data_IF_545576147042
#
_entry.id   IF_545576147042
#
_cell.length_a   1.000
_cell.length_b   1.000
_cell.length_c   1.000
_cell.angle_alpha   90.00
_cell.angle_beta   90.00
_cell.angle_gamma   90.00
#
_symmetry.space_group_name_H-M   'P 1'
#
loop_
_entity.id
_entity.type
_entity.pdbx_description
1 polymer ?
#
# COMPACT_ATOMS: atom_id res chain seq x y z
N UNK A 1 -15.64 -7.24 -20.20
CA UNK A 1 -15.21 -8.45 -20.48
C UNK A 1 -15.27 -9.12 -19.04
N UNK A 2 -15.44 -10.91 -19.57
CA UNK A 2 -15.93 -11.72 -18.33
C UNK A 2 -14.63 -11.35 -16.86
N UNK A 3 -15.27 -11.16 -15.86
CA UNK A 3 -14.76 -11.31 -14.47
C UNK A 3 -13.87 -12.68 -14.21
N UNK A 4 -13.19 -13.18 -13.48
CA UNK A 4 -12.66 -14.02 -12.74
C UNK A 4 -13.56 -15.16 -12.87
N UNK A 5 -14.54 -14.23 -11.73
CA UNK A 5 -15.76 -15.77 -12.14
C UNK A 5 -16.50 -16.11 -13.01
N UNK A 6 -16.81 -15.17 -13.70
CA UNK A 6 -17.73 -15.38 -15.53
C UNK A 6 -16.71 -16.21 -15.93
N UNK A 7 -15.24 -15.94 -15.90
CA UNK A 7 -14.25 -17.34 -16.90
C UNK A 7 -14.27 -18.18 -16.57
N UNK A 8 -14.09 -18.37 -15.09
CA UNK A 8 -14.32 -19.94 -14.62
C UNK A 8 -15.09 -20.43 -14.46
N UNK A 9 -16.48 -19.77 -14.52
CA UNK A 9 -18.14 -20.64 -14.10
C UNK A 9 -18.02 -20.85 -12.36
N UNK A 10 -17.56 -19.72 -11.77
CA UNK A 10 -17.35 -20.01 -10.53
C UNK A 10 -18.76 -18.73 -9.87
N UNK A 11 -19.71 -19.53 -9.20
CA UNK A 11 -21.21 -19.20 -8.71
C UNK A 11 -21.32 -18.66 -7.20
N UNK A 12 -21.56 -17.57 -6.97
CA UNK A 12 -22.06 -17.04 -5.88
C UNK A 12 -21.04 -16.03 -5.89
N UNK A 13 -21.05 -15.52 -4.25
CA UNK A 13 -19.92 -14.74 -3.53
C UNK A 13 -18.55 -15.58 -3.59
N UNK A 14 -17.30 -14.64 -3.77
CA UNK A 14 -15.92 -15.16 -3.94
C UNK A 14 -15.01 -14.09 -2.74
N UNK A 15 -14.24 -15.02 -2.10
CA UNK A 15 -13.69 -14.43 -0.94
C UNK A 15 -12.58 -13.29 -1.71
N UNK A 16 -11.82 -13.38 -3.41
CA UNK A 16 -11.30 -12.80 -4.16
C UNK A 16 -11.66 -11.51 -4.82
N UNK A 17 -10.61 -10.36 -5.10
CA UNK A 17 -11.52 -9.24 -6.37
C UNK A 17 -11.70 -9.84 -6.89
N UNK A 18 -12.92 -9.67 -7.57
CA UNK A 18 -13.25 -10.80 -8.97
C UNK A 18 -13.18 -9.47 -9.47
N UNK A 19 -12.04 -9.48 -10.97
CA UNK A 19 -11.78 -8.43 -11.71
C UNK A 19 -12.07 -9.15 -12.99
N UNK A 20 -12.35 -7.85 -13.60
CA UNK A 20 -11.99 -8.55 -15.50
C UNK A 20 -10.75 -8.53 -15.74
N UNK A 21 -10.23 -9.89 -16.38
CA UNK A 21 -9.87 -10.42 -16.84
C UNK A 21 -9.06 -9.91 -18.06
N UNK A 22 -9.50 -9.42 -19.02
CA UNK A 22 -8.98 -8.69 -20.04
C UNK A 22 -8.84 -7.33 -19.97
N UNK A 23 -9.07 -6.52 -18.52
CA UNK A 23 -9.17 -4.80 -18.66
C UNK A 23 -8.47 -5.00 -17.47
N UNK A 24 -8.53 -3.28 -17.15
CA UNK A 24 -8.13 -2.59 -15.98
C UNK A 24 -9.33 -2.52 -15.12
N UNK A 25 -8.89 -2.15 -13.75
CA UNK A 25 -10.25 -2.69 -12.95
C UNK A 25 -10.14 -1.39 -12.18
N UNK A 26 -8.75 -0.74 -12.22
CA UNK A 26 -8.63 0.61 -11.59
C UNK A 26 -8.86 0.11 -9.54
N UNK A 27 -8.56 -0.68 -9.39
CA UNK A 27 -8.33 -1.23 -7.66
C UNK A 27 -6.65 -1.29 -7.74
N UNK A 28 -6.78 -1.51 -5.95
CA UNK A 28 -5.19 -1.23 -6.24
C UNK A 28 -4.95 -1.87 -4.33
N UNK A 29 -3.90 -2.98 -4.10
CA UNK A 29 -3.80 -3.39 -3.13
C UNK A 29 -3.38 -2.41 -2.21
N UNK A 30 -4.05 -2.40 -1.33
CA UNK A 30 -3.52 -1.33 0.18
C UNK A 30 -3.08 -1.88 1.32
N UNK A 31 -1.60 -1.92 1.42
CA UNK A 31 -1.00 -2.52 2.83
C UNK A 31 -1.38 -2.19 3.94
N UNK A 32 -2.13 -0.85 3.94
CA UNK A 32 -2.89 -0.57 5.11
C UNK A 32 -4.38 -0.61 5.75
N UNK A 33 -4.77 -1.94 4.64
CA UNK A 33 -6.22 -2.43 4.61
C UNK A 33 -6.00 -3.66 5.25
N UNK A 34 -4.53 -4.32 4.49
CA UNK A 34 -3.97 -5.63 5.32
C UNK A 34 -3.42 -5.29 6.71
N UNK A 35 -3.03 -4.68 7.09
CA UNK A 35 -2.83 -4.17 8.68
C UNK A 35 -4.44 -3.77 9.13
N UNK A 36 -4.83 -3.50 8.97
CA UNK A 36 -6.51 -2.96 9.72
C UNK A 36 -7.27 -4.70 9.35
N UNK A 37 -6.85 -5.78 8.50
CA UNK A 37 -7.62 -6.84 8.40
C UNK A 37 -7.42 -7.13 9.62
N UNK A 38 -8.67 -7.60 10.54
CA UNK A 38 -9.01 -8.44 12.15
C UNK A 38 -9.47 -9.96 12.18
N UNK A 39 -9.68 -10.41 10.87
CA UNK A 39 -10.28 -11.93 10.98
C UNK A 39 -8.97 -12.47 10.98
N UNK A 40 -9.34 -13.35 11.27
CA UNK A 40 -7.93 -15.14 11.60
C UNK A 40 -8.04 -15.59 10.01
N UNK A 41 -7.26 -14.52 9.26
CA UNK A 41 -6.35 -15.24 7.84
C UNK A 41 -5.66 -15.28 7.98
N UNK A 42 -4.85 -16.82 7.38
CA UNK A 42 -2.96 -17.33 7.83
C UNK A 42 -2.68 -16.34 7.04
N UNK A 43 -3.05 -15.92 5.70
CA UNK A 43 -2.12 -14.82 4.87
C UNK A 43 -2.09 -13.14 4.79
N UNK A 44 -2.96 -13.09 5.86
CA UNK A 44 -2.67 -11.58 6.42
C UNK A 44 -1.32 -11.46 7.31
N UNK A 45 -1.27 -11.99 7.78
CA UNK A 45 -0.28 -12.45 9.18
C UNK A 45 1.57 -12.48 8.34
N UNK A 46 1.42 -13.28 6.98
CA UNK A 46 2.44 -13.19 6.52
C UNK A 46 2.68 -12.09 5.44
N UNK A 47 2.10 -11.51 5.07
CA UNK A 47 1.56 -10.77 3.67
C UNK A 47 1.99 -9.09 4.81
N UNK A 48 1.49 -9.08 6.15
CA UNK A 48 2.52 -8.07 6.95
C UNK A 48 3.71 -8.67 7.41
N UNK A 49 3.77 -9.40 7.75
CA UNK A 49 5.49 -10.21 8.01
C UNK A 49 6.41 -9.47 6.63
N UNK A 50 5.81 -9.83 5.43
CA UNK A 50 6.95 -9.06 4.32
C UNK A 50 7.14 -7.67 4.54
N UNK A 51 5.80 -7.05 4.64
CA UNK A 51 5.72 -5.52 4.45
C UNK A 51 6.37 -4.97 5.66
N UNK A 52 6.34 -5.64 6.64
CA UNK A 52 6.99 -4.65 7.58
C UNK A 52 8.76 -5.24 7.85
N UNK A 53 9.12 -6.25 7.57
CA UNK A 53 10.90 -7.01 7.34
C UNK A 53 11.09 -6.45 6.12
N UNK A 54 10.37 -6.01 4.88
CA UNK A 54 11.15 -5.30 4.04
C UNK A 54 11.68 -4.07 3.91
N UNK A 55 10.48 -3.44 4.96
CA UNK A 55 10.39 -1.70 4.98
C UNK A 55 11.06 -1.30 6.30
N UNK A 56 11.09 -2.22 7.06
CA UNK A 56 12.73 -2.39 8.21
C UNK A 56 13.94 -2.44 7.66
N UNK A 57 14.27 -3.42 6.83
CA UNK A 57 15.75 -3.13 6.17
C UNK A 57 15.80 -1.72 5.13
N UNK A 58 14.83 -1.62 4.58
CA UNK A 58 15.16 -0.29 4.13
C UNK A 58 15.12 0.92 4.33
N UNK A 59 14.61 0.96 5.87
CA UNK A 59 14.77 2.20 6.44
C UNK A 59 15.96 1.96 7.63
N UNK A 60 16.65 0.93 7.89
CA UNK A 60 17.54 0.39 8.97
C UNK A 60 18.66 0.49 7.78
N UNK A 61 18.94 0.61 6.55
CA UNK A 61 19.94 0.96 5.75
C UNK A 61 20.29 2.43 5.66
N UNK A 62 19.14 3.23 5.98
CA UNK A 62 19.40 4.61 5.65
C UNK A 62 19.93 4.95 7.19
N UNK A 63 19.11 4.35 8.60
CA UNK A 63 19.89 4.52 9.69
C UNK A 63 21.40 4.38 10.15
N UNK A 64 21.46 3.60 9.70
CA UNK A 64 22.99 2.95 9.48
C UNK A 64 23.84 3.52 9.06
N UNK A 65 23.47 4.24 7.59
CA UNK A 65 24.00 5.41 6.94
C UNK A 65 25.62 4.81 6.11
N UNK A 66 26.00 3.76 6.01
CA UNK A 66 27.68 3.18 5.50
C UNK A 66 27.05 3.19 4.14
N UNK A 67 28.49 3.12 3.43
CA UNK A 67 28.37 2.85 1.96
C UNK A 67 27.49 1.72 1.33
N UNK A 68 27.77 0.41 2.12
CA UNK A 68 27.25 -1.22 1.72
C UNK A 68 26.02 -1.28 2.37
N UNK A 69 25.24 -0.54 4.03
CA UNK A 69 23.90 -0.25 3.70
C UNK A 69 22.89 0.41 3.26
N UNK A 70 23.62 1.77 2.44
CA UNK A 70 23.11 2.77 1.77
C UNK A 70 22.97 1.74 0.28
N UNK A 71 24.08 1.08 -0.38
CA UNK A 71 23.58 0.18 -1.28
C UNK A 71 22.64 -0.28 -1.58
N UNK A 72 22.72 -1.52 -0.46
CA UNK A 72 21.98 -2.66 -0.21
C UNK A 72 19.98 -1.97 -0.13
N UNK A 73 20.03 -0.76 0.58
CA UNK A 73 18.89 -0.30 0.87
C UNK A 73 18.15 0.17 -0.49
N UNK A 74 19.03 0.65 -1.39
CA UNK A 74 18.89 1.00 -2.55
C UNK A 74 18.84 -0.16 -3.73
N UNK A 75 19.28 -1.20 -3.84
CA UNK A 75 19.46 -2.17 -4.25
C UNK A 75 18.21 -3.31 -4.41
N UNK A 76 17.54 -3.04 -3.01
CA UNK A 76 15.93 -3.73 -2.19
C UNK A 76 15.12 -2.74 -3.41
N UNK A 77 15.05 -1.37 -3.32
CA UNK A 77 13.85 -0.72 -4.06
C UNK A 77 13.71 -1.03 -5.28
N UNK A 78 14.93 -1.41 -5.85
CA UNK A 78 14.94 -1.56 -7.56
C UNK A 78 14.83 -2.78 -8.38
N UNK A 79 14.09 -3.74 -7.39
CA UNK A 79 13.71 -5.19 -7.89
C UNK A 79 12.07 -5.01 -8.05
N UNK A 80 11.47 -4.26 -8.17
CA UNK A 80 9.81 -4.14 -8.36
C UNK A 80 9.90 -4.54 -9.85
N UNK A 81 8.60 -5.06 -10.11
CA UNK A 81 8.03 -5.71 -11.55
C UNK A 81 6.71 -5.22 -12.12
N UNK A 82 6.45 -4.66 -12.52
CA UNK A 82 4.66 -4.51 -12.36
C UNK A 82 3.59 -5.74 -12.43
N UNK A 83 3.28 -6.01 -11.77
CA UNK A 83 2.17 -6.99 -11.11
C UNK A 83 1.04 -7.39 -12.15
N UNK A 84 1.32 -7.57 -13.24
CA UNK A 84 0.20 -7.71 -13.99
C UNK A 84 -0.71 -9.08 -14.04
N UNK A 85 0.14 -9.81 -13.14
CA UNK A 85 -0.75 -10.95 -12.64
C UNK A 85 -2.04 -11.04 -11.99
N UNK A 86 -2.39 -10.05 -11.18
CA UNK A 86 -3.52 -9.68 -10.36
C UNK A 86 -4.92 -8.84 -11.27
N UNK A 87 -4.09 -8.42 -12.37
CA UNK A 87 -5.44 -7.43 -13.37
C UNK A 87 -5.90 -5.98 -12.35
N UNK A 88 -5.35 -5.92 -11.14
CA UNK A 88 -6.02 -4.49 -10.36
C UNK A 88 -5.61 -3.03 -10.94
N UNK A 89 -3.90 -3.25 -11.45
CA UNK A 89 -3.84 -1.83 -11.96
C UNK A 89 -4.22 -1.47 -13.16
N UNK A 90 -3.21 -0.10 -13.51
CA UNK A 90 -3.70 0.62 -15.11
C UNK A 90 -2.59 0.29 -15.73
N UNK A 91 -3.08 0.13 -16.66
CA UNK A 91 -2.26 -0.39 -17.93
C UNK A 91 -1.32 0.82 -18.61
N UNK A 92 -1.34 2.26 -18.34
CA UNK A 92 -0.66 3.38 -19.27
C UNK A 92 0.21 3.85 -17.62
N UNK A 93 -0.17 3.59 -16.32
CA UNK A 93 0.53 4.77 -15.52
C UNK A 93 1.02 4.09 -14.44
N UNK A 94 1.73 2.47 -13.95
CA UNK A 94 2.40 1.42 -13.43
C UNK A 94 3.70 2.23 -14.01
N UNK A 95 4.83 1.23 -13.24
CA UNK A 95 6.42 1.97 -13.34
C UNK A 95 6.77 1.72 -14.66
N UNK A 96 5.97 1.55 -15.95
CA UNK A 96 6.00 2.03 -17.08
C UNK A 96 5.79 3.55 -17.80
N UNK A 97 5.14 4.00 -17.05
CA UNK A 97 4.61 5.54 -16.81
C UNK A 97 5.75 6.28 -16.04
N UNK A 98 6.24 6.18 -15.58
CA UNK A 98 7.69 6.56 -14.47
C UNK A 98 8.85 6.25 -14.63
N UNK A 99 9.16 5.63 -15.99
CA UNK A 99 10.44 5.45 -16.43
C UNK A 99 10.94 3.65 -15.98
N UNK A 100 10.59 2.90 -15.44
CA UNK A 100 10.50 1.56 -14.90
C UNK A 100 10.48 1.59 -12.88
N UNK A 101 10.92 0.01 -12.85
CA UNK A 101 10.99 0.11 -11.66
C UNK A 101 12.79 0.50 -11.26
N UNK A 102 13.27 0.58 -11.71
CA UNK A 102 14.55 0.53 -11.72
C UNK A 102 14.98 2.49 -11.05
N UNK A 103 14.05 2.68 -11.99
CA UNK A 103 14.06 4.57 -11.46
C UNK A 103 13.26 5.17 -10.64
N UNK A 104 11.67 3.86 -10.56
CA UNK A 104 11.27 4.52 -8.85
C UNK A 104 11.78 3.96 -8.08
N UNK A 105 12.36 3.01 -7.85
CA UNK A 105 13.34 2.42 -6.89
C UNK A 105 14.27 3.63 -6.26
N UNK A 106 14.80 3.78 -7.50
CA UNK A 106 16.13 5.68 -7.19
C UNK A 106 15.61 6.72 -6.63
N UNK A 107 14.01 6.96 -7.62
CA UNK A 107 13.67 7.75 -6.30
C UNK A 107 13.16 7.97 -5.15
N UNK A 108 12.50 6.60 -5.27
CA UNK A 108 12.15 6.57 -3.42
C UNK A 108 13.00 6.44 -2.57
N UNK A 109 14.61 6.08 -3.27
CA UNK A 109 15.45 5.86 -2.18
C UNK A 109 16.00 7.23 -2.18
N UNK A 110 16.02 8.26 -3.40
CA UNK A 110 16.64 9.80 -3.47
C UNK A 110 15.49 10.56 -2.24
N UNK A 111 14.48 10.46 -2.18
CA UNK A 111 13.47 10.65 -1.36
C UNK A 111 14.20 10.87 0.31
N UNK A 112 13.54 9.09 0.30
CA UNK A 112 13.91 8.67 1.64
C UNK A 112 15.50 8.94 2.39
N UNK A 113 16.06 9.46 1.71
CA UNK A 113 17.51 9.64 1.76
C UNK A 113 17.92 11.65 1.45
N UNK A 114 17.14 12.02 1.11
CA UNK A 114 16.92 12.97 1.55
C UNK A 114 15.68 14.24 2.03
N UNK A 115 14.62 14.35 1.01
CA UNK A 115 13.62 15.55 2.09
C UNK A 115 13.47 14.44 3.07
N UNK A 116 12.29 13.53 2.72
CA UNK A 116 12.41 12.41 3.98
C UNK A 116 13.44 11.87 5.16
N UNK A 117 14.71 12.10 4.91
CA UNK A 117 15.59 11.40 5.76
C UNK A 117 15.68 11.43 7.45
N UNK A 118 15.16 12.96 7.91
CA UNK A 118 14.60 13.02 9.31
C UNK A 118 12.94 12.32 9.37
N UNK A 119 12.30 12.45 8.81
CA UNK A 119 11.38 11.27 9.31
C UNK A 119 11.23 9.70 9.58
N UNK A 120 12.62 9.80 8.70
CA UNK A 120 12.74 8.23 8.68
C UNK A 120 13.69 8.07 9.98
N UNK A 121 15.17 9.06 10.37
CA UNK A 121 15.65 8.90 10.93
C UNK A 121 14.94 8.97 12.92
N UNK A 122 13.86 9.52 12.60
CA UNK A 122 13.72 10.14 14.08
C UNK A 122 12.05 8.46 14.21
N UNK A 123 11.88 7.49 12.85
CA UNK A 123 11.70 6.42 13.34
C UNK A 123 9.41 6.93 13.48
N UNK A 124 9.59 7.77 12.31
CA UNK A 124 8.03 8.07 11.90
C UNK A 124 7.37 7.77 10.81
N UNK A 125 8.02 7.20 9.98
CA UNK A 125 8.11 6.91 8.62
C UNK A 125 8.33 5.40 8.91
N UNK A 126 7.11 4.37 9.25
CA UNK A 126 7.71 2.99 9.52
C UNK A 126 7.23 1.72 8.89
N UNK A 127 5.69 2.12 7.89
CA UNK A 127 5.69 1.12 7.11
C UNK A 127 5.41 1.98 5.65
N UNK A 128 5.49 0.42 4.37
CA UNK A 128 5.37 1.48 3.18
C UNK A 128 4.02 1.68 2.38
N UNK A 129 3.03 1.67 3.26
CA UNK A 129 1.69 2.55 3.45
C UNK A 129 1.94 4.20 4.08
N UNK A 130 3.18 4.26 4.18
CA UNK A 130 3.66 6.02 4.51
C UNK A 130 4.32 6.70 3.60
N UNK A 131 4.93 6.23 2.60
CA UNK A 131 5.31 6.32 1.47
C UNK A 131 4.32 7.81 0.60
N UNK A 132 2.94 7.38 0.40
CA UNK A 132 2.58 8.31 -0.62
C UNK A 132 1.84 9.42 -0.05
N UNK A 133 2.14 9.69 1.36
CA UNK A 133 2.07 10.89 1.96
C UNK A 133 3.64 11.80 1.86
N UNK A 134 4.53 11.37 1.88
CA UNK A 134 5.63 12.28 2.06
C UNK A 134 6.44 12.09 0.38
N UNK A 135 6.57 11.05 -0.54
CA UNK A 135 7.25 10.88 -1.65
C UNK A 135 6.55 11.50 -2.80
N UNK A 136 6.63 12.61 -3.20
CA UNK A 136 5.59 12.89 -4.07
C UNK A 136 5.69 12.03 -5.29
N UNK A 137 4.40 11.93 -6.25
CA UNK A 137 4.25 11.07 -7.31
C UNK A 137 4.34 9.24 -7.02
N UNK A 138 4.71 8.97 -6.31
CA UNK A 138 4.11 8.20 -4.91
C UNK A 138 2.48 7.84 -4.97
N UNK A 139 1.73 7.56 -5.12
CA UNK A 139 0.23 7.09 -4.96
C UNK A 139 0.01 5.60 -4.91
N UNK A 140 -1.50 5.60 -4.90
CA UNK A 140 -1.90 4.37 -5.51
C UNK A 140 -1.66 3.43 -6.40
N UNK A 141 -1.24 3.51 -7.50
CA UNK A 141 -0.80 2.74 -8.43
C UNK A 141 0.96 2.31 -8.16
N UNK A 142 1.76 3.18 -7.83
CA UNK A 142 3.18 2.78 -7.34
C UNK A 142 2.80 1.95 -5.51
N UNK A 143 1.73 2.44 -4.66
CA UNK A 143 1.91 1.44 -3.77
C UNK A 143 1.06 0.07 -3.91
N UNK A 144 0.75 0.16 -4.71
CA UNK A 144 -0.09 -1.38 -5.16
C UNK A 144 1.02 -1.82 -5.75
N UNK A 145 1.46 -1.82 -6.11
CA UNK A 145 2.31 -2.40 -7.43
C UNK A 145 3.58 -3.01 -6.60
N UNK A 146 4.48 -1.88 -5.48
CA UNK A 146 5.34 -2.17 -4.56
C UNK A 146 5.14 -3.31 -3.61
N UNK A 147 3.59 -2.94 -3.24
CA UNK A 147 2.92 -4.00 -2.23
C UNK A 147 2.63 -5.45 -2.37
N UNK A 148 2.41 -5.73 -3.63
CA UNK A 148 1.75 -6.75 -4.39
C UNK A 148 3.12 -8.01 -4.72
N UNK A 149 4.37 -6.88 -5.01
CA UNK A 149 6.00 -7.71 -4.96
C UNK A 149 6.19 -8.01 -3.95
N UNK A 150 5.98 -7.08 -2.74
CA UNK A 150 6.52 -7.84 -1.52
C UNK A 150 5.83 -8.84 -0.79
N UNK A 151 4.23 -8.66 -0.98
CA UNK A 151 3.14 -9.89 -0.51
C UNK A 151 3.05 -11.00 -1.75
N UNK A 152 4.27 -10.98 -2.81
CA UNK A 152 3.64 -11.96 -3.84
C UNK A 152 3.83 -13.75 -3.21
N UNK A 153 4.64 -13.79 -2.48
CA UNK A 153 4.66 -14.91 -2.17
C UNK A 153 3.28 -15.72 -1.08
N UNK A 154 2.61 -14.52 -0.25
CA UNK A 154 1.74 -14.80 0.60
C UNK A 154 0.12 -14.66 -0.49
N UNK A 155 0.39 -13.68 -1.20
CA UNK A 155 -0.87 -13.86 -2.36
C UNK A 155 -0.90 -15.06 -3.59
N UNK A 156 0.29 -15.68 -3.78
CA UNK A 156 0.81 -17.02 -4.10
C UNK A 156 0.15 -18.48 -3.18
N UNK A 157 0.10 -18.31 -2.33
CA UNK A 157 -0.41 -19.12 -1.17
C UNK A 157 -2.09 -19.30 -1.20
N UNK A 158 -2.74 -17.88 -0.83
CA UNK A 158 -3.90 -17.56 -1.25
C UNK A 158 -4.06 -18.02 -2.55
N UNK A 159 -3.85 -17.67 -3.60
CA UNK A 159 -4.24 -17.83 -5.21
C UNK A 159 -4.30 -19.65 -4.63
N UNK A 160 -3.22 -20.26 -4.80
CA UNK A 160 -3.11 -21.72 -4.53
C UNK A 160 -4.55 -22.54 -3.35
N UNK A 161 -4.44 -22.04 -2.33
CA UNK A 161 -5.93 -21.98 -1.80
C UNK A 161 -7.08 -22.16 -2.64
N UNK A 162 -7.37 -21.09 -3.21
CA UNK A 162 -8.88 -20.78 -3.79
C UNK A 162 -8.72 -21.90 -4.76
N UNK A 163 -7.94 -22.33 -5.63
CA UNK A 163 -7.35 -23.45 -6.84
C UNK A 163 -7.99 -24.85 -6.09
N UNK A 164 -7.34 -24.77 -4.79
CA UNK A 164 -7.95 -26.00 -4.13
C UNK A 164 -9.61 -25.92 -4.31
N UNK A 165 -10.05 -24.50 -3.08
CA UNK A 165 -11.68 -24.49 -2.78
C UNK A 165 -12.53 -24.90 -4.15
N UNK A 166 -11.99 -23.82 -5.22
CA UNK A 166 -13.29 -24.06 -6.23
C UNK A 166 -12.72 -24.93 -7.48
N UNK A 167 -13.26 -25.99 -7.99
CA UNK A 167 -12.99 -27.03 -8.59
C UNK A 167 -13.07 -26.22 -9.94
N UNK A 168 -13.88 -25.36 -10.14
CA UNK A 168 -14.10 -24.87 -11.82
C UNK A 168 -12.48 -24.38 -12.49
N UNK A 169 -11.33 -24.21 -11.59
CA UNK A 169 -10.32 -24.20 -11.80
C UNK A 169 -9.48 -24.96 -12.39
N UNK A 170 -9.92 -25.78 -12.68
CA UNK A 170 -9.75 -27.43 -13.17
C UNK A 170 -10.42 -27.83 -14.38
N UNK A 171 -12.04 -27.24 -14.29
CA UNK A 171 -13.04 -28.07 -15.52
C UNK A 171 -13.01 -27.28 -16.56
N UNK A 172 -13.88 -27.90 -17.41
CA UNK A 172 -14.16 -26.71 -18.34
C UNK A 172 -12.77 -26.59 -19.56
N UNK A 173 -11.70 -27.47 -19.23
CA UNK A 173 -10.34 -26.78 -20.27
C UNK A 173 -9.69 -25.54 -19.41
N UNK A 174 -10.07 -25.46 -18.54
CA UNK A 174 -9.05 -24.18 -17.22
C UNK A 174 -7.67 -25.03 -16.95
N UNK A 175 -7.21 -24.79 -16.50
CA UNK A 175 -5.74 -25.44 -15.67
C UNK A 175 -4.70 -24.78 -15.57
N UNK A 176 -4.06 -25.16 -14.44
CA UNK A 176 -2.96 -23.79 -13.63
C UNK A 176 -1.86 -24.48 -14.46
N UNK A 177 -0.67 -23.40 -14.11
CA UNK A 177 0.78 -23.65 -14.68
C UNK A 177 1.62 -23.28 -13.36
N UNK A 178 2.68 -23.75 -13.57
CA UNK A 178 3.88 -23.52 -12.89
C UNK A 178 4.78 -22.49 -13.10
N UNK A 179 4.90 -21.28 -12.62
CA UNK A 179 5.71 -20.42 -12.97
C UNK A 179 6.96 -19.94 -11.84
N UNK A 180 8.44 -19.97 -11.94
CA UNK A 180 9.42 -19.75 -11.47
C UNK A 180 9.52 -17.77 -11.17
N UNK A 181 8.75 -17.67 -10.12
CA UNK A 181 8.66 -15.91 -9.78
C UNK A 181 9.49 -15.43 -8.48
N UNK A 182 9.89 -14.13 -8.83
CA UNK A 182 10.97 -13.60 -8.06
C UNK A 182 9.97 -13.27 -6.34
N UNK A 183 10.64 -13.27 -5.17
CA UNK A 183 9.57 -13.45 -4.20
C UNK A 183 10.13 -12.70 -2.50
N UNK A 184 9.91 -12.12 -1.69
CA UNK A 184 10.56 -11.49 -1.00
C UNK A 184 10.48 -12.43 -0.03
N UNK A 185 12.02 -13.13 0.68
CA UNK A 185 11.60 -13.97 1.73
C UNK A 185 12.21 -12.87 2.93
N UNK A 186 10.91 -12.87 4.16
CA UNK A 186 11.00 -12.26 5.05
C UNK A 186 11.81 -12.97 6.47
N UNK A 187 12.18 -13.87 6.24
CA UNK A 187 13.32 -14.94 7.10
C UNK A 187 14.29 -14.48 6.82
N UNK A 188 15.02 -14.61 5.64
CA UNK A 188 16.28 -13.98 4.79
C UNK A 188 16.44 -12.38 4.98
N UNK A 189 15.59 -11.74 4.91
CA UNK A 189 15.13 -10.66 4.78
C UNK A 189 16.13 -10.08 3.20
N UNK A 190 15.84 -11.40 1.76
CA UNK A 190 16.37 -10.59 1.03
C UNK A 190 15.49 -11.66 -0.23
N UNK A 191 15.22 -11.02 -1.31
CA UNK A 191 14.68 -10.97 -2.67
C UNK A 191 15.16 -12.73 -3.03
N UNK A 192 14.15 -13.44 -3.41
CA UNK A 192 14.73 -14.61 -3.51
C UNK A 192 13.75 -15.30 -5.18
N UNK A 193 13.68 -16.42 -5.35
CA UNK A 193 13.01 -17.23 -6.28
C UNK A 193 12.03 -17.85 -5.88
N UNK A 194 10.89 -18.49 -5.93
CA UNK A 194 9.73 -19.36 -5.43
C UNK A 194 9.10 -20.14 -7.04
N UNK A 195 8.87 -21.44 -7.10
CA UNK A 195 7.95 -22.10 -7.98
C UNK A 195 6.40 -21.98 -7.40
N UNK A 196 6.05 -21.39 -8.25
CA UNK A 196 4.59 -21.52 -7.84
C UNK A 196 3.84 -21.93 -8.45
N UNK A 197 2.23 -22.38 -8.28
CA UNK A 197 1.78 -22.87 -9.03
C UNK A 197 -0.01 -21.72 -9.37
N UNK A 198 -0.25 -21.30 -10.42
CA UNK A 198 -1.65 -20.65 -10.58
C UNK A 198 -1.84 -20.82 -11.62
N UNK A 199 -3.47 -20.50 -11.65
CA UNK A 199 -4.70 -20.56 -12.46
C UNK A 199 -4.26 -19.14 -13.74
N UNK A 200 -4.44 -20.44 -15.00
CA UNK A 200 -4.33 -19.70 -16.08
C UNK A 200 -5.51 -19.12 -16.81
N UNK A 201 -5.58 -17.86 -17.33
CA UNK A 201 -6.90 -17.09 -17.98
C UNK A 201 -6.07 -16.32 -18.85
N UNK A 202 -6.68 -16.77 -20.21
CA UNK A 202 -6.36 -16.52 -21.58
C UNK A 202 -4.82 -16.60 -22.10
N UNK A 203 -4.21 -17.73 -21.66
CA UNK A 203 -2.54 -18.13 -21.44
C UNK A 203 -1.79 -17.16 -21.08
N UNK A 204 -2.16 -16.81 -19.83
CA UNK A 204 -1.56 -15.74 -18.98
C UNK A 204 -2.11 -16.31 -17.31
N UNK A 205 -0.53 -16.68 -16.53
CA UNK A 205 -1.06 -16.68 -15.20
C UNK A 205 -1.93 -15.48 -14.49
N UNK A 206 -2.82 -15.83 -13.37
CA UNK A 206 -3.48 -14.92 -12.90
C UNK A 206 -3.56 -15.24 -11.04
N UNK A 207 -3.63 -13.89 -10.57
CA UNK A 207 -2.89 -13.85 -9.06
C UNK A 207 -3.79 -13.42 -8.45
N UNK A 208 -4.45 -14.32 -7.62
CA UNK A 208 -5.66 -13.68 -7.00
C UNK A 208 -5.19 -12.61 -5.58
N UNK A 209 -6.34 -11.84 -5.25
CA UNK A 209 -6.02 -11.11 -3.97
C UNK A 209 -7.03 -10.71 -3.52
N UNK A 210 -7.02 -11.22 -2.17
CA UNK A 210 -8.27 -11.14 -1.34
C UNK A 210 -9.61 -9.85 -1.20
N UNK A 211 -10.38 -10.18 -1.52
CA UNK A 211 -11.31 -8.63 -1.48
C UNK A 211 -11.14 -7.77 -0.85
N UNK A 212 -11.16 -8.22 0.36
CA UNK A 212 -10.51 -6.92 2.01
C UNK A 212 -9.68 -6.18 1.35
N UNK A 213 -8.05 -6.60 0.78
CA UNK A 213 -7.12 -5.82 0.07
C UNK A 213 -7.23 -5.23 -0.86
N UNK A 214 -8.01 -4.79 -1.49
CA UNK A 214 -8.00 -4.22 -2.55
C UNK A 214 -9.29 -3.47 -3.00
N UNK A 215 -8.86 -1.74 -3.33
CA UNK A 215 -10.13 -0.88 -3.64
C UNK A 215 -9.03 0.14 -4.68
N UNK A 216 -10.20 1.42 -4.81
CA UNK A 216 -10.02 2.19 -5.74
C UNK A 216 -9.30 3.13 -5.40
N UNK A 217 -9.06 3.23 -3.52
CA UNK A 217 -7.83 4.60 -3.21
C UNK A 217 -7.79 4.49 -1.73
N UNK A 218 -6.29 4.49 -1.62
CA UNK A 218 -5.57 4.24 -0.60
C UNK A 218 -5.97 4.82 0.70
N UNK A 219 -6.21 3.94 1.85
CA UNK A 219 -6.71 4.30 3.59
C UNK A 219 -5.67 5.51 3.27
N UNK A 220 -4.16 5.34 3.61
CA UNK A 220 -3.01 6.47 3.71
C UNK A 220 -2.93 7.25 2.55
N UNK A 221 -4.13 8.07 2.07
CA UNK A 221 -3.98 8.63 1.23
C UNK A 221 -3.27 10.44 1.55
N UNK A 222 -2.13 11.11 0.82
CA UNK A 222 -1.61 12.50 1.17
C UNK A 222 -2.33 13.36 1.86
N UNK A 223 -3.40 13.67 0.59
CA UNK A 223 -4.56 14.67 0.49
C UNK A 223 -5.74 14.39 1.72
N UNK A 224 -5.57 13.51 2.26
CA UNK A 224 -7.07 12.95 3.30
C UNK A 224 -5.78 13.49 4.47
N UNK A 225 -4.61 13.03 4.50
CA UNK A 225 -3.26 13.30 5.66
C UNK A 225 -3.39 14.66 5.85
N UNK A 226 -2.73 15.62 4.71
CA UNK A 226 -2.86 17.20 4.72
C UNK A 226 -4.34 17.41 5.20
N UNK A 227 -5.70 16.92 4.53
CA UNK A 227 -6.61 18.17 4.94
C UNK A 227 -7.00 17.43 6.74
N UNK A 228 -6.85 16.40 7.21
CA UNK A 228 -7.36 15.79 8.40
C UNK A 228 -6.84 16.14 9.16
N UNK A 229 -5.22 15.74 9.02
CA UNK A 229 -4.33 15.91 10.45
C UNK A 229 -3.12 17.12 10.41
N UNK A 230 -2.50 17.19 9.04
CA UNK A 230 -1.71 18.22 8.80
C UNK A 230 -2.44 19.78 9.09
N UNK A 231 -3.67 19.63 8.52
CA UNK A 231 -4.17 21.55 8.51
C UNK A 231 -4.78 21.28 10.11
N UNK A 232 -5.07 20.35 10.73
CA UNK A 232 -5.48 20.51 11.85
C UNK A 232 -4.58 20.25 13.19
N UNK A 233 -3.38 19.80 12.74
CA UNK A 233 -2.09 20.70 13.62
C UNK A 233 -1.35 21.73 13.58
N UNK A 234 -1.91 22.89 12.59
CA UNK A 234 -1.29 23.72 12.21
C UNK A 234 -2.56 25.16 12.19
N UNK A 235 -3.59 24.44 12.64
CA UNK A 235 -4.67 24.76 13.28
C UNK A 235 -4.93 25.18 14.39
N UNK A 236 -4.16 24.13 15.52
CA UNK A 236 -4.04 24.40 16.92
C UNK A 236 -2.60 25.08 17.43
N UNK A 237 -1.85 25.46 16.54
CA UNK A 237 -0.34 25.95 16.61
C UNK A 237 -0.81 27.45 16.87
N UNK A 238 -1.64 27.98 16.09
CA UNK A 238 -2.04 29.12 16.05
C UNK A 238 -3.53 29.51 16.38
N UNK A 239 -4.01 28.95 17.00
CA UNK A 239 -5.18 28.77 18.27
C UNK A 239 -5.17 29.81 19.25
N UNK A 240 -5.85 30.54 19.48
CA UNK A 240 -5.84 31.60 20.91
C UNK A 240 -7.43 31.32 21.50
N UNK A 241 -6.82 31.55 22.90
CA UNK A 241 -8.08 31.99 23.35
C UNK A 241 -8.84 33.01 23.81
N UNK A 242 -10.11 33.16 23.59
CA UNK A 242 -10.70 34.70 23.55
C UNK A 242 -11.66 34.97 25.21
N UNK A 243 -11.56 35.83 25.28
CA UNK A 243 -12.17 35.82 26.80
C UNK A 243 -13.01 35.04 27.57
N UNK A 244 -13.73 34.85 26.64
CA UNK A 244 -15.40 33.47 27.12
C UNK A 244 -14.32 32.41 27.31
N UNK A 245 -13.26 32.00 27.37
CA UNK A 245 -12.20 30.49 26.98
C UNK A 245 -12.81 29.37 25.90
N UNK A 246 -13.31 30.26 24.88
CA UNK A 246 -13.60 29.66 23.38
C UNK A 246 -11.79 29.51 22.92
N UNK A 247 -11.68 28.46 21.97
CA UNK A 247 -10.67 28.74 21.56
C UNK A 247 -11.29 28.64 20.06
N UNK A 248 -10.21 30.02 19.41
CA UNK A 248 -10.54 30.46 18.12
C UNK A 248 -9.63 30.07 17.24
N UNK A 249 -9.87 29.25 16.06
CA UNK A 249 -8.83 28.72 15.31
C UNK A 249 -9.39 28.89 13.74
N UNK A 250 -8.08 29.56 12.97
CA UNK A 250 -8.49 29.72 11.67
C UNK A 250 -9.09 28.87 10.91
N UNK A 251 -9.49 29.05 9.44
CA UNK A 251 -10.12 27.88 9.36
C UNK A 251 -9.42 27.61 8.03
N UNK A 252 -9.79 26.08 8.02
CA UNK A 252 -8.53 25.01 6.55
C UNK A 252 -8.47 26.00 5.33
N UNK A 253 -9.55 26.20 5.01
CA UNK A 253 -9.91 27.11 3.79
C UNK A 253 -9.14 28.41 3.84
N UNK A 254 -8.76 28.68 5.14
CA UNK A 254 -8.09 30.20 5.02
C UNK A 254 -6.63 29.83 4.88
N UNK A 255 -6.25 28.81 6.08
CA UNK A 255 -4.86 28.19 5.99
C UNK A 255 -4.34 27.41 4.70
N UNK A 256 -5.05 27.05 3.64
CA UNK A 256 -4.79 26.55 2.47
C UNK A 256 -4.32 27.89 1.73
N UNK A 257 -4.54 28.82 2.01
CA UNK A 257 -4.12 30.36 1.06
C UNK A 257 -2.61 30.57 1.48
N UNK A 258 -2.38 30.33 2.34
CA UNK A 258 -1.14 30.62 3.40
C UNK A 258 0.15 30.23 2.51
N UNK A 259 1.29 30.18 1.91
CA UNK A 259 1.92 29.75 1.37
C UNK A 259 2.32 28.59 1.83
N UNK A 260 2.87 28.73 2.97
CA UNK A 260 3.87 27.41 4.16
C UNK A 260 2.66 26.70 4.35
N UNK A 261 1.49 26.14 3.66
CA UNK A 261 0.73 25.60 3.97
C UNK A 261 -0.31 24.85 2.94
N UNK A 262 0.26 25.27 1.73
CA UNK A 262 -0.13 24.57 0.69
C UNK A 262 -0.10 23.48 0.35
N UNK A 263 -1.10 22.74 -0.27
CA UNK A 263 -1.30 21.11 -0.57
C UNK A 263 0.09 20.72 -1.23
N UNK A 264 0.29 19.60 -0.35
CA UNK A 264 2.00 19.00 -1.08
C UNK A 264 2.68 18.16 0.14
N UNK A 265 3.31 17.52 -0.91
CA UNK A 265 4.40 16.47 0.32
C UNK A 265 4.74 17.30 1.03
N UNK A 266 5.63 18.40 0.57
CA UNK A 266 6.85 19.08 1.12
C UNK A 266 6.07 19.50 2.47
N UNK A 267 4.51 19.94 2.44
CA UNK A 267 3.82 20.78 3.73
C UNK A 267 3.74 19.51 4.68
N UNK A 268 3.25 18.45 3.98
CA UNK A 268 3.14 17.01 5.01
C UNK A 268 4.10 16.77 5.67
N UNK A 269 5.72 16.93 4.82
CA UNK A 269 6.94 16.62 5.42
C UNK A 269 7.29 17.80 6.53
N UNK A 270 6.92 18.82 5.94
CA UNK A 270 7.84 19.98 7.31
C UNK A 270 6.77 19.98 8.04
N UNK A 271 5.52 19.94 8.19
CA UNK A 271 4.32 20.26 9.18
C UNK A 271 4.68 18.98 9.95
N UNK A 272 5.01 17.74 9.57
CA UNK A 272 4.85 16.45 10.41
C UNK A 272 6.29 16.82 11.54
N UNK A 273 7.31 17.24 10.29
CA UNK A 273 8.55 17.38 11.47
C UNK A 273 8.30 18.67 12.25
N UNK A 274 8.09 19.52 12.30
CA UNK A 274 7.86 20.66 13.37
C UNK A 274 6.60 19.90 14.41
N UNK A 275 5.20 19.00 13.83
CA UNK A 275 4.95 18.63 14.79
C UNK A 275 5.38 17.31 16.13
N UNK A 276 6.37 16.47 15.24
CA UNK A 276 7.73 15.62 16.15
C UNK A 276 8.30 16.76 17.23
N UNK A 277 8.69 17.97 16.74
CA UNK A 277 9.69 18.97 17.62
C UNK A 277 8.51 19.52 18.90
N UNK A 278 6.83 19.23 18.41
CA UNK A 278 6.34 19.36 19.90
C UNK A 278 5.82 18.02 20.67
N UNK A 279 6.48 17.07 20.28
CA UNK A 279 5.86 15.78 20.60
C UNK A 279 4.62 15.28 20.13
N UNK A 280 4.63 15.24 18.98
CA UNK A 280 2.90 14.94 18.31
C UNK A 280 3.19 14.35 17.17
N UNK A 281 2.47 12.90 17.07
CA UNK A 281 3.43 12.04 16.31
C UNK A 281 1.74 11.90 15.24
N UNK A 282 1.81 12.83 14.24
CA UNK A 282 0.84 13.50 13.21
C UNK A 282 0.61 12.00 12.22
N UNK A 283 1.25 11.14 12.28
CA UNK A 283 1.24 9.91 11.88
C UNK A 283 0.38 8.76 12.33
N UNK A 284 0.71 8.78 13.50
CA UNK A 284 0.22 7.68 14.58
C UNK A 284 -1.59 8.71 14.98
N UNK A 285 -1.46 9.17 14.80
CA UNK A 285 -2.85 10.32 14.97
C UNK A 285 -4.10 10.38 13.63
N UNK A 286 -3.14 10.04 12.47
CA UNK A 286 -3.53 9.69 11.21
C UNK A 286 -4.28 8.14 11.22
N UNK A 287 -3.34 7.38 11.57
CA UNK A 287 -3.82 5.76 11.33
C UNK A 287 -4.53 5.58 12.47
N UNK A 288 -4.77 6.44 13.68
CA UNK A 288 -5.99 6.14 14.66
C UNK A 288 -6.79 6.39 14.16
N UNK A 289 -6.97 7.96 13.38
CA UNK A 289 -7.94 8.57 13.12
C UNK A 289 -8.96 7.22 11.60
N UNK A 290 -8.18 6.19 10.78
CA UNK A 290 -8.62 5.99 9.33
C UNK A 290 -8.76 4.61 10.59
N UNK A 291 -8.05 4.15 11.35
CA UNK A 291 -9.38 2.99 11.97
C UNK A 291 -10.64 3.22 12.49
N UNK A 292 -10.25 4.44 13.50
CA UNK A 292 -11.63 4.80 13.73
C UNK A 292 -13.10 5.07 12.30
N UNK A 293 -12.88 5.08 11.16
CA UNK A 293 -13.63 5.22 10.34
C UNK A 293 -14.04 3.96 9.39
N UNK A 294 -13.18 3.00 9.98
CA UNK A 294 -13.61 1.51 9.06
C UNK A 294 -14.51 1.11 10.12
N UNK A 295 -15.63 0.41 10.18
CA UNK A 295 -16.95 0.05 10.38
C UNK A 295 -16.25 -1.77 10.89
N UNK A 296 -16.43 -1.77 12.25
CA UNK A 296 -16.36 -3.32 12.83
C UNK A 296 -16.73 -4.18 11.02
N UNK A 297 -16.26 -5.15 11.18
CA UNK A 297 -15.91 -6.09 9.42
C UNK A 297 -18.04 -6.27 9.34
N UNK A 298 -18.62 -5.37 7.97
CA UNK A 298 -19.76 -6.23 8.45
C UNK A 298 -19.61 -7.63 7.65
N UNK A 299 -19.62 -8.54 8.39
CA UNK A 299 -20.14 -9.79 8.07
C UNK A 299 -21.07 -9.78 6.68
N UNK A 300 -20.83 -10.98 5.53
CA UNK A 300 -21.24 -10.70 4.21
C UNK A 300 -22.94 -11.18 4.62
N UNK A 301 -23.72 -10.27 5.41
CA UNK A 301 -25.04 -10.76 5.12
C UNK A 301 -25.56 -9.68 4.59
N UNK A 302 -25.38 -9.52 3.51
CA UNK A 302 -26.50 -9.66 2.45
C UNK A 302 -26.98 -10.42 1.17
N UNK A 303 -27.61 -11.14 1.80
CA UNK A 303 -28.60 -12.39 1.29
C UNK A 303 -29.44 -11.37 1.42
N UNK A 304 -30.34 -11.35 -0.05
CA UNK A 304 -31.72 -11.35 -0.34
C UNK A 304 -32.65 -10.37 -0.29
N UNK A 305 -32.40 -8.94 -0.78
CA UNK A 305 -33.86 -8.59 -1.41
C UNK A 305 -33.54 -8.45 -3.23
#
# INVERSE_FOLDING_TARGET
MPTISNHYGIAGPVPFADVEIGADNRLYVDPHAIRLHRDPEPFAADALRCIDTFFHEVTNSIIVGTPTSRARGRALLQQFTEPWETRLGMAEAGFHGHGGAETVGTWIWDVLTGDAEAVVRVGVLRHVEDLPLFVEGVDRDITSDITTRIIFSPLADFTESMVHAYPQFHSGGHQTGTFTKQVWDPSSRAWGTRSITLPVADGKPLLLVPRSWARRTLLMSARRFYGTTVLSFAQLEQAVVDSNGKLLVSSKKFLRTHPDLREGRETNLRVTLRAIENEQDLLEAFKAFIASKIPPSEDATDAAA
#
